data_IF_233031665915
#
_entry.id   IF_233031665915
#
_cell.length_a   1.000
_cell.length_b   1.000
_cell.length_c   1.000
_cell.angle_alpha   90.00
_cell.angle_beta   90.00
_cell.angle_gamma   90.00
#
_symmetry.space_group_name_H-M   'P 1'
#
loop_
_entity.id
_entity.type
_entity.pdbx_description
1 polymer ?
#
# COMPACT_ATOMS: atom_id res chain seq x y z
N UNK A 1 13.47 -7.96 -18.27
CA UNK A 1 14.87 -7.93 -16.94
C UNK A 1 14.70 -9.43 -16.36
N UNK A 2 16.12 -10.03 -16.16
CA UNK A 2 16.54 -11.07 -15.73
C UNK A 2 16.77 -10.92 -14.17
N UNK A 3 15.55 -12.23 -14.01
CA UNK A 3 15.19 -12.29 -12.49
C UNK A 3 16.32 -12.63 -11.42
N UNK A 4 17.32 -13.08 -12.00
CA UNK A 4 18.44 -12.56 -11.09
C UNK A 4 19.18 -11.24 -10.85
N UNK A 5 19.23 -10.22 -11.80
CA UNK A 5 19.83 -8.88 -12.29
C UNK A 5 18.77 -8.39 -10.71
N UNK A 6 17.54 -8.17 -11.01
CA UNK A 6 16.36 -7.42 -10.36
C UNK A 6 16.64 -8.03 -8.86
N UNK A 7 16.71 -8.97 -8.32
CA UNK A 7 17.13 -9.63 -7.11
C UNK A 7 18.22 -9.12 -6.42
N UNK A 8 19.42 -8.85 -7.09
CA UNK A 8 20.63 -8.36 -6.94
C UNK A 8 20.25 -6.85 -6.60
N UNK A 9 20.05 -6.20 -7.47
CA UNK A 9 19.52 -5.00 -7.15
C UNK A 9 18.53 -4.30 -5.76
N UNK A 10 17.68 -5.61 -5.55
CA UNK A 10 16.83 -4.96 -4.28
C UNK A 10 17.64 -5.45 -3.28
N UNK A 11 18.79 -6.62 -3.14
CA UNK A 11 19.41 -6.99 -2.19
C UNK A 11 20.29 -5.71 -1.81
N UNK A 12 20.92 -5.10 -2.71
CA UNK A 12 21.63 -3.63 -2.67
C UNK A 12 20.96 -2.40 -2.51
N UNK A 13 19.89 -2.68 -2.97
CA UNK A 13 19.21 -1.46 -2.06
C UNK A 13 18.48 -1.94 -0.41
N UNK A 14 18.32 -2.96 -0.33
CA UNK A 14 17.63 -3.81 1.24
C UNK A 14 19.24 -3.56 2.26
N UNK A 15 20.44 -3.69 1.80
CA UNK A 15 22.05 -3.74 2.38
C UNK A 15 22.35 -1.86 2.70
N UNK A 16 21.98 -0.86 1.85
CA UNK A 16 21.71 0.14 2.46
C UNK A 16 20.68 0.66 3.42
N UNK A 17 20.14 0.09 3.63
CA UNK A 17 18.68 0.21 4.67
C UNK A 17 18.85 0.01 5.83
N UNK A 18 19.23 -1.70 6.32
CA UNK A 18 19.57 -2.58 6.76
C UNK A 18 20.74 -2.12 8.16
N UNK A 19 20.75 -2.42 9.66
CA UNK A 19 22.15 -2.35 10.00
C UNK A 19 22.82 -2.69 9.95
N UNK A 20 22.82 -4.08 8.81
CA UNK A 20 24.57 -4.75 8.66
C UNK A 20 23.65 -5.72 7.42
N UNK A 21 24.68 -6.04 5.98
CA UNK A 21 25.11 -6.55 5.46
C UNK A 21 24.11 -7.98 5.40
N UNK A 22 23.18 -7.98 4.55
CA UNK A 22 22.20 -9.31 4.67
C UNK A 22 22.69 -9.99 3.25
N UNK A 23 23.36 -11.45 3.12
CA UNK A 23 23.05 -12.40 1.87
C UNK A 23 21.79 -12.84 1.47
N UNK A 24 22.17 -13.29 0.14
CA UNK A 24 20.40 -13.39 -0.25
C UNK A 24 19.52 -14.53 0.72
N UNK A 25 20.02 -15.60 0.94
CA UNK A 25 19.58 -16.50 1.87
C UNK A 25 19.25 -16.51 2.90
N UNK A 26 19.59 -15.50 3.46
CA UNK A 26 19.25 -14.44 4.95
C UNK A 26 18.24 -13.60 5.00
N UNK A 27 17.69 -13.60 4.20
CA UNK A 27 16.14 -12.66 4.12
C UNK A 27 15.30 -13.29 2.92
N UNK A 28 14.06 -13.43 3.37
CA UNK A 28 13.22 -12.93 1.93
C UNK A 28 12.66 -11.58 1.69
N UNK A 29 12.71 -12.06 0.37
CA UNK A 29 12.14 -10.35 -0.66
C UNK A 29 11.32 -10.69 -1.36
N UNK A 30 10.33 -10.03 -1.17
CA UNK A 30 8.86 -9.90 -1.79
C UNK A 30 7.86 -8.56 -1.92
N UNK A 31 7.11 -8.47 -2.59
CA UNK A 31 6.33 -7.20 -3.33
C UNK A 31 5.09 -7.20 -2.39
N UNK A 32 4.49 -6.31 -2.20
CA UNK A 32 3.60 -6.06 -1.26
C UNK A 32 2.34 -4.85 -2.52
N UNK A 33 1.16 -4.99 -2.83
CA UNK A 33 0.32 -4.02 -3.04
C UNK A 33 -0.21 -3.21 -2.08
N UNK A 34 0.03 -1.96 -1.89
CA UNK A 34 -0.33 -1.70 -0.18
C UNK A 34 -1.26 -0.65 -0.64
N UNK A 35 -1.77 -0.10 -1.76
CA UNK A 35 -3.04 1.09 -1.92
C UNK A 35 -3.13 1.08 -3.79
N UNK A 36 -4.00 1.62 -3.69
CA UNK A 36 -4.15 2.19 -5.18
C UNK A 36 -5.29 3.43 -5.19
N UNK A 37 -5.24 4.00 -6.78
CA UNK A 37 -6.55 4.67 -6.89
C UNK A 37 -8.09 4.17 -7.57
N UNK A 38 -7.97 2.87 -7.04
CA UNK A 38 -9.43 2.58 -7.58
C UNK A 38 -10.49 2.75 -6.49
N UNK A 39 -11.41 2.91 -6.71
CA UNK A 39 -13.01 3.14 -5.82
C UNK A 39 -12.92 2.00 -4.96
N UNK A 40 -13.06 1.63 -3.64
CA UNK A 40 -12.43 0.80 -2.44
C UNK A 40 -14.56 0.55 -2.79
N UNK A 41 -14.99 -0.60 -1.39
CA UNK A 41 -16.19 -0.63 -1.20
C UNK A 41 -16.34 0.14 -0.35
N UNK A 42 -15.71 1.18 0.27
CA UNK A 42 -16.05 2.09 1.25
C UNK A 42 -16.75 3.10 0.53
N UNK A 43 -16.26 3.26 -1.24
CA UNK A 43 -16.35 4.52 -1.74
C UNK A 43 -15.37 5.25 -1.76
N UNK A 44 -14.28 4.80 -1.26
CA UNK A 44 -13.14 5.45 -0.80
C UNK A 44 -11.90 5.67 -2.59
N UNK A 45 -11.31 6.78 -2.49
CA UNK A 45 -9.78 6.09 -2.96
C UNK A 45 -9.02 7.13 -2.97
N UNK A 46 -8.15 6.97 -3.03
CA UNK A 46 -6.40 8.18 -3.20
C UNK A 46 -6.82 8.42 -4.47
N UNK A 47 -6.11 9.83 -4.41
CA UNK A 47 -5.65 10.73 -5.46
C UNK A 47 -4.38 10.12 -5.60
N UNK A 48 -3.79 10.38 -6.77
CA UNK A 48 -2.15 10.59 -7.31
C UNK A 48 -1.13 11.17 -6.54
N UNK A 49 -1.74 12.29 -6.44
CA UNK A 49 -0.87 13.47 -5.03
C UNK A 49 -1.12 12.63 -3.80
N UNK A 50 -1.71 11.87 -3.08
CA UNK A 50 -1.83 10.81 -1.90
C UNK A 50 -1.02 9.63 -2.41
N UNK A 51 -1.14 8.68 -3.33
CA UNK A 51 -0.38 7.64 -3.62
C UNK A 51 1.55 8.44 -3.68
N UNK A 52 2.25 9.26 -4.07
CA UNK A 52 3.20 9.90 -4.20
C UNK A 52 3.37 9.92 -3.06
N UNK A 53 2.53 11.06 -2.08
CA UNK A 53 2.87 11.18 -0.50
C UNK A 53 3.27 10.04 0.11
N UNK A 54 2.26 8.45 0.06
CA UNK A 54 2.39 7.48 0.37
C UNK A 54 3.98 6.59 0.15
N UNK A 55 3.98 7.11 -0.87
CA UNK A 55 5.40 6.29 -1.18
C UNK A 55 6.45 6.31 -0.74
N UNK A 56 6.26 7.83 0.11
CA UNK A 56 7.75 8.15 0.70
C UNK A 56 7.25 8.12 2.23
N UNK A 57 6.31 7.84 2.29
CA UNK A 57 5.50 7.82 4.21
C UNK A 57 5.81 6.29 4.26
N UNK A 58 5.76 4.98 3.72
CA UNK A 58 5.63 3.78 4.01
C UNK A 58 6.77 3.37 3.35
N UNK A 59 8.29 4.00 3.19
CA UNK A 59 9.87 3.61 3.43
C UNK A 59 9.78 3.37 5.03
N UNK A 60 9.91 1.57 5.10
CA UNK A 60 10.62 1.64 6.55
C UNK A 60 9.58 1.49 7.74
N UNK A 61 8.07 1.12 6.91
CA UNK A 61 7.46 0.96 8.01
C UNK A 61 7.02 -0.53 8.06
N UNK A 62 6.66 -0.76 8.99
CA UNK A 62 6.41 -2.55 9.84
C UNK A 62 5.03 -3.13 8.88
N UNK A 63 5.21 -4.54 8.87
CA UNK A 63 4.36 -4.77 8.04
C UNK A 63 3.20 -5.52 9.57
N UNK A 64 2.54 -5.65 10.08
CA UNK A 64 2.05 -6.72 11.33
C UNK A 64 0.55 -7.55 10.91
N UNK A 65 -0.09 -7.86 11.68
CA UNK A 65 -1.15 -8.88 11.38
C UNK A 65 -2.62 -7.87 12.08
N UNK A 66 -3.44 -7.63 11.12
CA UNK A 66 -4.90 -7.36 11.61
C UNK A 66 -4.92 -5.95 12.73
N UNK A 67 -3.81 -5.34 12.02
CA UNK A 67 -3.51 -3.72 12.62
C UNK A 67 -3.66 -3.45 14.09
N UNK A 68 -3.11 -4.53 14.43
CA UNK A 68 -2.65 -4.79 15.94
C UNK A 68 -1.35 -4.39 16.18
N UNK A 69 -1.20 -3.11 16.96
CA UNK A 69 0.17 -2.53 16.76
C UNK A 69 1.38 -3.02 18.16
N UNK A 70 1.31 -4.08 18.22
CA UNK A 70 2.07 -4.54 19.63
C UNK A 70 3.69 -4.85 18.79
N UNK A 71 4.54 -4.93 19.62
CA UNK A 71 5.85 -5.17 19.09
C UNK A 71 5.89 -6.58 18.58
N UNK A 72 5.75 -6.99 19.19
CA UNK A 72 5.56 -8.83 18.78
C UNK A 72 5.48 -8.94 17.51
N UNK A 73 4.66 -8.44 17.18
CA UNK A 73 3.71 -8.26 15.87
C UNK A 73 4.18 -8.04 14.77
N UNK A 74 5.63 -7.57 14.76
CA UNK A 74 6.51 -6.96 13.74
C UNK A 74 6.95 -8.06 13.18
N UNK A 75 6.90 -8.24 11.69
CA UNK A 75 7.25 -9.33 10.98
C UNK A 75 7.83 -9.16 10.06
N UNK A 76 7.35 -8.29 8.66
CA UNK A 76 8.32 -7.14 7.76
C UNK A 76 8.11 -6.01 8.00
N UNK A 77 8.77 -5.60 6.78
CA UNK A 77 9.60 -3.85 6.72
C UNK A 77 10.00 -3.46 5.03
N UNK A 78 8.87 -2.50 5.25
CA UNK A 78 8.90 -1.85 3.55
C UNK A 78 10.53 -0.82 3.20
N UNK A 79 11.53 -1.48 2.65
CA UNK A 79 12.24 -0.56 2.46
C UNK A 79 12.70 -0.10 0.83
N UNK A 80 11.48 -0.34 0.24
CA UNK A 80 11.59 0.60 -1.16
C UNK A 80 10.40 0.51 -1.06
N UNK A 81 10.00 1.56 -2.09
CA UNK A 81 8.53 1.37 -2.74
C UNK A 81 8.12 2.09 -4.01
N UNK A 82 7.38 2.02 -5.00
CA UNK A 82 7.24 2.66 -6.40
C UNK A 82 5.73 2.77 -6.75
N UNK A 83 5.32 3.69 -7.61
CA UNK A 83 4.23 3.59 -8.10
C UNK A 83 4.21 3.08 -9.78
N UNK A 84 3.83 2.49 -9.70
CA UNK A 84 3.11 1.36 -10.93
C UNK A 84 1.83 1.61 -11.44
N UNK A 85 2.44 2.06 -12.51
CA UNK A 85 0.61 2.57 -13.62
C UNK A 85 0.43 1.34 -14.31
N UNK A 86 -1.34 1.36 -14.69
CA UNK A 86 -1.07 0.40 -16.25
C UNK A 86 -2.18 1.06 -16.87
N UNK A 87 -1.43 1.43 -17.73
CA UNK A 87 -2.36 2.52 -18.95
C UNK A 87 -3.27 1.98 -19.27
N UNK A 88 -3.38 0.98 -19.81
CA UNK A 88 -4.34 0.12 -20.46
C UNK A 88 -5.51 -0.27 -19.02
N UNK A 89 -5.47 0.03 -17.95
CA UNK A 89 -6.78 -0.43 -17.16
C UNK A 89 -7.03 1.18 -16.75
N UNK A 90 -8.09 1.01 -16.52
CA UNK A 90 -9.36 2.30 -15.78
C UNK A 90 -9.53 2.08 -15.24
N UNK A 91 -9.24 3.13 -14.31
CA UNK A 91 -10.49 2.91 -12.61
C UNK A 91 -11.85 3.55 -12.85
N UNK A 92 -13.05 2.74 -11.76
CA UNK A 92 -13.99 2.99 -11.68
C UNK A 92 -14.26 4.62 -11.84
N UNK A 93 -13.50 5.58 -11.63
CA UNK A 93 -13.62 7.22 -11.68
C UNK A 93 -12.72 7.27 -13.14
N UNK A 94 -12.62 6.51 -13.96
CA UNK A 94 -12.17 7.11 -15.66
C UNK A 94 -10.56 6.71 -15.87
N UNK A 95 -10.00 7.27 -14.61
CA UNK A 95 -8.60 7.23 -14.32
C UNK A 95 -7.81 6.08 -14.64
N UNK A 96 -6.31 5.99 -15.34
CA UNK A 96 -5.31 5.04 -15.03
C UNK A 96 -5.58 4.55 -13.90
N UNK A 97 -5.34 3.07 -13.95
CA UNK A 97 -4.93 2.50 -12.87
C UNK A 97 -3.46 2.97 -12.37
N UNK A 98 -3.20 3.37 -11.31
CA UNK A 98 -1.83 2.85 -10.96
C UNK A 98 -1.82 2.94 -9.03
N UNK A 99 -1.13 2.06 -8.19
CA UNK A 99 -1.08 1.48 -7.47
C UNK A 99 0.29 1.55 -6.68
N UNK A 100 0.60 1.59 -5.52
CA UNK A 100 1.54 1.89 -4.45
C UNK A 100 2.21 0.08 -4.19
N UNK A 101 3.67 0.06 -4.84
CA UNK A 101 3.77 -1.18 -4.39
C UNK A 101 4.82 -0.93 -3.65
N UNK A 102 5.17 -2.06 -2.53
CA UNK A 102 6.24 -2.14 -1.49
C UNK A 102 7.07 -3.09 -1.90
N UNK A 103 8.34 -2.76 -1.76
CA UNK A 103 9.59 -4.10 -1.76
C UNK A 103 9.70 -4.19 -0.17
N UNK A 104 8.82 -5.46 0.21
CA UNK A 104 9.70 -5.68 1.82
C UNK A 104 10.49 -6.73 2.04
N UNK A 105 10.83 -7.10 3.35
CA UNK A 105 11.52 -7.76 3.25
C UNK A 105 10.94 -8.57 4.60
N UNK A 106 11.64 -9.95 5.00
CA UNK A 106 11.64 -10.26 6.48
C UNK A 106 13.34 -11.04 6.62
N UNK A 107 13.23 -10.92 8.00
CA UNK A 107 15.02 -11.72 7.90
C UNK A 107 14.27 -13.35 8.20
N UNK A 108 15.01 -14.37 7.54
CA UNK A 108 14.76 -15.81 7.88
C UNK A 108 14.91 -16.45 9.09
N UNK A 109 14.24 -16.71 9.91
CA UNK A 109 14.49 -17.21 10.96
C UNK A 109 13.70 -19.38 11.10
N UNK A 110 13.71 -19.42 12.18
CA UNK A 110 12.99 -21.05 12.30
C UNK A 110 11.49 -20.76 12.54
N UNK A 111 11.23 -19.45 13.17
CA UNK A 111 9.97 -19.29 13.73
C UNK A 111 9.08 -18.80 12.58
N UNK A 112 9.31 -18.13 11.84
CA UNK A 112 8.57 -17.31 10.38
C UNK A 112 9.04 -17.91 9.44
N UNK A 113 9.25 -19.23 8.89
CA UNK A 113 9.48 -20.55 8.18
C UNK A 113 8.37 -20.56 7.39
N UNK A 114 7.41 -20.70 8.36
CA UNK A 114 5.81 -21.18 7.61
C UNK A 114 5.01 -19.96 7.36
N UNK A 115 5.20 -19.21 7.54
CA UNK A 115 4.87 -18.07 7.68
C UNK A 115 5.71 -17.44 5.56
N UNK A 116 6.52 -17.45 5.81
CA UNK A 116 7.28 -17.00 4.17
C UNK A 116 6.57 -18.34 3.58
N UNK A 117 6.38 -19.70 3.85
CA UNK A 117 5.92 -20.74 3.04
C UNK A 117 4.38 -20.19 2.52
N UNK A 118 3.80 -19.60 3.11
CA UNK A 118 2.29 -18.67 3.22
C UNK A 118 2.05 -17.99 2.35
N UNK A 119 3.09 -16.63 2.68
CA UNK A 119 3.10 -15.65 1.76
C UNK A 119 3.69 -16.39 0.06
N UNK A 120 5.13 -16.92 -0.47
CA UNK A 120 4.90 -17.38 -1.36
C UNK A 120 4.56 -18.11 -1.96
N UNK A 121 3.70 -19.30 -1.72
CA UNK A 121 2.37 -20.01 -1.92
C UNK A 121 1.34 -19.57 -2.23
N UNK A 122 1.37 -17.98 -1.81
CA UNK A 122 -0.15 -17.09 -1.87
C UNK A 122 -1.30 -17.22 -0.97
N UNK A 123 -1.29 -17.91 0.14
CA UNK A 123 -1.94 -18.10 1.60
C UNK A 123 -2.24 -16.54 1.90
N UNK A 124 -1.43 -16.22 2.31
CA UNK A 124 -1.29 -14.70 2.72
C UNK A 124 -1.10 -13.49 2.13
N UNK A 125 -1.94 -12.79 1.26
CA UNK A 125 -1.66 -11.66 0.24
C UNK A 125 -2.48 -10.77 0.02
N UNK A 126 -3.51 -10.63 0.89
CA UNK A 126 -4.34 -9.82 1.14
C UNK A 126 -3.75 -8.81 2.35
N UNK A 127 -3.49 -7.82 2.17
CA UNK A 127 -3.30 -6.47 2.84
C UNK A 127 -3.77 -5.08 3.09
N UNK A 128 -4.07 -4.06 4.16
CA UNK A 128 -4.45 -3.08 4.33
C UNK A 128 -3.36 -2.43 4.84
N UNK A 129 -3.56 -0.83 4.67
CA UNK A 129 -2.47 0.01 5.26
C UNK A 129 -3.79 0.54 6.01
N UNK A 130 -2.77 1.30 7.33
CA UNK A 130 -3.22 2.81 7.95
C UNK A 130 -2.27 4.22 8.08
N UNK A 131 -3.45 5.06 7.23
CA UNK A 131 -2.90 6.08 7.23
C UNK A 131 -3.82 7.06 7.83
N UNK A 132 -3.07 8.99 7.86
CA UNK A 132 -3.83 10.09 7.97
C UNK A 132 -3.96 10.56 6.52
N UNK A 133 -5.54 10.82 6.38
CA UNK A 133 -5.28 11.75 5.03
C UNK A 133 -6.55 12.91 5.66
N UNK A 134 -5.70 14.30 5.48
CA UNK A 134 -6.01 15.44 6.37
C UNK A 134 -7.04 15.87 5.00
N UNK A 135 -7.40 15.27 3.52
CA UNK A 135 -8.31 15.70 2.73
C UNK A 135 -9.50 14.45 2.69
N UNK A 136 -10.53 14.98 2.61
CA UNK A 136 -11.79 14.04 1.96
C UNK A 136 -12.54 14.97 1.31
N UNK A 137 -12.57 14.45 -0.07
CA UNK A 137 -13.50 15.56 -0.70
C UNK A 137 -14.67 14.53 -1.59
N UNK A 138 -15.94 14.96 -1.42
CA UNK A 138 -16.90 14.50 -2.37
C UNK A 138 -16.21 14.71 -4.15
N UNK A 139 -16.70 13.11 -4.77
CA UNK A 139 -16.32 13.78 -5.91
C UNK A 139 -17.30 14.56 -7.15
N UNK A 140 -18.42 14.47 -6.71
CA UNK A 140 -19.19 14.90 -7.84
C UNK A 140 -19.70 16.63 -7.54
N UNK A 141 -18.80 17.54 -6.01
CA UNK A 141 -19.07 18.81 -5.43
C UNK A 141 -17.83 19.52 -5.11
N UNK A 142 -17.16 18.79 -4.51
CA UNK A 142 -15.64 19.06 -4.28
C UNK A 142 -16.25 19.42 -2.90
N UNK A 143 -17.21 18.97 -2.11
CA UNK A 143 -17.35 19.58 -0.86
C UNK A 143 -16.54 18.74 0.21
N UNK A 144 -15.83 19.76 0.96
CA UNK A 144 -15.16 18.26 2.37
C UNK A 144 -16.37 17.47 3.32
N UNK A 145 -16.09 16.06 2.87
CA UNK A 145 -16.35 15.23 3.06
C UNK A 145 -16.86 15.12 5.17
N UNK A 146 -15.99 16.02 5.94
CA UNK A 146 -15.82 15.78 7.12
C UNK A 146 -16.20 17.17 7.47
N UNK A 147 -15.75 18.29 6.83
CA UNK A 147 -15.97 19.40 7.60
C UNK A 147 -17.29 19.88 7.18
N UNK A 148 -17.70 19.70 6.04
CA UNK A 148 -19.16 20.40 5.45
C UNK A 148 -19.39 19.50 4.09
N UNK A 149 -20.39 18.04 5.00
CA UNK A 149 -20.47 16.99 4.27
C UNK A 149 -21.82 17.98 3.30
N UNK A 150 -21.46 17.11 2.16
CA UNK A 150 -22.91 17.11 1.18
C UNK A 150 -24.12 16.48 0.91
N UNK A 151 -24.53 16.47 0.29
CA UNK A 151 -26.07 15.69 0.01
C UNK A 151 -25.86 14.16 -1.18
N UNK A 152 -24.45 14.49 -1.67
CA UNK A 152 -24.31 13.73 -2.33
C UNK A 152 -23.86 12.24 -1.50
N UNK A 153 -24.56 10.60 -1.86
CA UNK A 153 -23.87 9.74 -1.10
C UNK A 153 -22.88 9.32 -2.39
N UNK A 154 -21.95 8.02 -1.61
CA UNK A 154 -20.41 6.98 -2.28
C UNK A 154 -21.68 6.00 -2.77
N UNK A 155 -21.59 5.77 -4.07
CA UNK A 155 -21.84 4.28 -4.92
C UNK A 155 -23.19 5.06 -5.58
N UNK A 156 -23.80 6.05 -5.92
CA UNK A 156 -24.94 6.77 -6.42
C UNK A 156 -24.35 7.60 -7.26
N UNK A 157 -25.09 7.70 -8.53
CA UNK A 157 -24.36 8.74 -9.84
C UNK A 157 -25.06 9.77 -9.80
N UNK A 158 -24.54 10.86 -9.98
CA UNK A 158 -25.03 12.57 -10.22
C UNK A 158 -24.37 12.54 -11.38
N UNK A 159 -25.81 13.14 -12.81
CA UNK A 159 -24.97 13.65 -13.83
C UNK A 159 -24.05 12.87 -14.20
N UNK A 160 -24.24 11.54 -14.12
CA UNK A 160 -23.02 10.61 -15.39
C UNK A 160 -21.87 10.64 -14.24
N UNK A 161 -21.80 11.42 -13.22
CA UNK A 161 -20.80 10.93 -12.06
C UNK A 161 -21.13 9.46 -10.98
N UNK A 162 -19.78 8.85 -10.79
CA UNK A 162 -20.60 8.13 -10.37
C UNK A 162 -19.63 8.73 -8.49
N UNK A 163 -20.65 8.91 -7.43
CA UNK A 163 -19.94 9.38 -6.24
C UNK A 163 -19.53 8.97 -5.19
N UNK A 164 -17.93 9.30 -5.13
CA UNK A 164 -17.07 8.63 -4.57
C UNK A 164 -16.29 9.40 -3.33
N UNK A 165 -15.43 9.15 -2.72
CA UNK A 165 -14.70 10.18 -1.38
C UNK A 165 -13.59 10.15 -2.38
N UNK A 166 -12.66 11.31 -1.89
CA UNK A 166 -11.06 11.73 -2.91
C UNK A 166 -10.22 11.77 -1.71
N UNK A 167 -9.69 10.85 -0.72
CA UNK A 167 -8.73 11.09 0.54
C UNK A 167 -7.43 11.49 -0.32
N UNK A 168 -7.01 12.48 -0.21
CA UNK A 168 -5.34 13.57 -0.14
C UNK A 168 -4.76 13.93 1.19
N UNK A 169 -3.69 14.44 0.69
CA UNK A 169 -2.90 15.23 2.15
C UNK A 169 -2.53 14.51 3.15
N UNK A 170 -1.99 13.27 2.21
CA UNK A 170 -1.90 12.06 3.49
C UNK A 170 -0.64 12.97 4.66
N UNK A 171 -0.92 12.93 5.70
CA UNK A 171 -0.11 13.54 6.85
C UNK A 171 1.04 12.57 7.46
N UNK A 172 0.33 11.16 7.55
CA UNK A 172 1.49 9.95 7.91
C UNK A 172 0.69 9.07 7.36
N UNK A 173 1.88 7.67 7.40
CA UNK A 173 1.83 6.29 7.15
C UNK A 173 1.88 5.82 8.50
N UNK A 174 1.12 4.62 9.07
CA UNK A 174 1.51 4.03 10.64
C UNK A 174 2.06 2.53 10.81
N UNK A 175 1.66 1.83 9.69
CA UNK A 175 1.87 0.12 9.04
C UNK A 175 1.05 -0.38 7.86
N UNK A 176 1.18 -1.47 7.86
CA UNK A 176 0.48 -2.04 6.80
C UNK A 176 0.71 -3.52 7.38
N UNK A 177 -0.67 -4.05 7.23
CA UNK A 177 -1.43 -5.72 7.69
C UNK A 177 -1.76 -6.27 6.61
N UNK A 178 -1.18 -7.54 7.28
CA UNK A 178 -1.71 -9.09 6.75
C UNK A 178 -3.10 -9.38 7.30
N UNK A 179 -3.96 -8.98 6.22
CA UNK A 179 -5.48 -9.32 6.71
C UNK A 179 -6.26 -10.66 5.94
N UNK A 180 -7.83 -10.38 5.95
CA UNK A 180 -8.52 -11.47 5.93
C UNK A 180 -9.88 -10.71 5.15
#
# INVERSE_FOLDING_TARGET
MNTKENTTQLLAQLNQFTRRVHQEDEVFLFDVHLCDNEIDRDGERFSLEALEELKTLFVGRTGIFDHNPKGENQTARIFATELVQEPERRTAAGEPYTYLKGNAYMVRTDANRDLIREIDGGIKKEVSISCTAASCTCSVCGADCRKSPCVHQAGLTYGGILCHHVLSNITDAYEWSFVA
#
